data_IF_218226359097
#
_entry.id   IF_218226359097
#
_cell.length_a   1.000
_cell.length_b   1.000
_cell.length_c   1.000
_cell.angle_alpha   90.00
_cell.angle_beta   90.00
_cell.angle_gamma   90.00
#
_symmetry.space_group_name_H-M   'P 1'
#
loop_
_entity.id
_entity.type
_entity.pdbx_description
1 polymer ?
#
# COMPACT_ATOMS: atom_id res chain seq x y z
N UNK A 1 -8.41 23.77 -34.48
CA UNK A 1 -7.79 24.35 -33.36
C UNK A 1 -8.63 25.07 -32.18
N UNK A 2 -9.01 26.34 -32.94
CA UNK A 2 -9.99 27.07 -32.15
C UNK A 2 -11.31 26.86 -31.30
N UNK A 3 -11.71 25.57 -32.05
CA UNK A 3 -13.04 25.12 -31.53
C UNK A 3 -12.47 24.87 -30.26
N UNK A 4 -11.53 23.66 -30.14
CA UNK A 4 -11.03 23.36 -28.80
C UNK A 4 -11.22 24.00 -27.60
N UNK A 5 -10.64 25.20 -27.74
CA UNK A 5 -10.28 25.86 -26.62
C UNK A 5 -11.33 26.72 -26.12
N UNK A 6 -12.52 27.00 -27.31
CA UNK A 6 -13.87 28.01 -27.49
C UNK A 6 -14.06 26.99 -26.03
N UNK A 7 -14.34 25.75 -26.57
CA UNK A 7 -15.03 24.12 -25.79
C UNK A 7 -14.52 23.94 -23.95
N UNK A 8 -13.12 24.28 -23.91
CA UNK A 8 -12.78 24.19 -22.47
C UNK A 8 -12.87 25.46 -22.19
N UNK A 9 -12.88 26.51 -22.50
CA UNK A 9 -13.11 27.84 -21.91
C UNK A 9 -14.49 28.01 -21.53
N UNK A 10 -15.75 26.96 -22.30
CA UNK A 10 -17.51 27.49 -21.85
C UNK A 10 -17.44 26.38 -20.64
N UNK A 11 -16.93 24.95 -20.60
CA UNK A 11 -16.84 23.87 -19.77
C UNK A 11 -16.55 24.92 -18.19
N UNK A 12 -15.25 25.51 -18.18
CA UNK A 12 -14.89 26.33 -17.02
C UNK A 12 -15.67 27.43 -16.34
N UNK A 13 -16.54 28.45 -17.70
CA UNK A 13 -17.39 29.00 -16.79
C UNK A 13 -18.58 28.36 -16.91
N UNK A 14 -19.05 27.60 -17.20
CA UNK A 14 -20.10 27.04 -16.39
C UNK A 14 -20.38 26.20 -15.42
N UNK A 15 -19.22 26.01 -14.92
CA UNK A 15 -19.04 25.11 -13.70
C UNK A 15 -18.60 25.58 -12.19
N UNK A 16 -18.86 26.88 -12.27
CA UNK A 16 -18.17 28.13 -11.51
C UNK A 16 -19.39 28.83 -10.68
N UNK A 17 -20.75 28.04 -10.11
CA UNK A 17 -21.17 28.97 -9.44
C UNK A 17 -21.78 27.93 -8.34
N UNK A 18 -21.32 28.28 -6.56
CA UNK A 18 -21.55 28.03 -5.92
C UNK A 18 -22.51 28.60 -5.50
N UNK A 19 -23.96 28.09 -5.12
CA UNK A 19 -24.82 28.99 -5.00
C UNK A 19 -26.05 28.18 -4.50
N UNK A 20 -25.93 27.02 -3.08
CA UNK A 20 -26.63 27.65 -1.84
C UNK A 20 -28.53 27.72 -1.43
N UNK A 21 -29.19 27.28 -0.61
CA UNK A 21 -29.35 26.31 -0.30
C UNK A 21 -31.31 26.64 -0.12
N UNK A 22 -31.99 25.09 -0.87
CA UNK A 22 -33.41 25.39 -0.29
C UNK A 22 -33.53 24.16 0.63
N UNK A 23 -33.86 24.61 1.51
CA UNK A 23 -34.32 23.77 2.86
C UNK A 23 -35.99 23.40 2.62
N UNK A 24 -36.52 22.40 2.61
CA UNK A 24 -37.36 21.95 3.33
C UNK A 24 -37.97 20.23 3.10
N UNK A 25 -38.02 19.45 4.17
CA UNK A 25 -39.04 18.49 4.59
C UNK A 25 -38.60 17.96 6.09
N UNK A 26 -38.82 19.06 7.38
CA UNK A 26 -38.62 17.31 8.56
C UNK A 26 -39.29 16.66 8.42
N UNK A 27 -38.77 15.47 7.69
CA UNK A 27 -39.22 13.85 7.68
C UNK A 27 -38.80 13.32 9.31
N UNK A 28 -39.99 13.51 10.34
CA UNK A 28 -39.77 12.90 11.17
C UNK A 28 -39.15 11.07 10.77
N UNK A 29 -38.08 11.27 11.65
CA UNK A 29 -37.67 10.11 11.72
C UNK A 29 -38.33 8.54 11.82
N UNK A 30 -38.68 7.88 11.16
CA UNK A 30 -39.10 6.33 11.35
C UNK A 30 -38.00 5.51 12.72
N UNK A 31 -38.70 4.71 13.55
CA UNK A 31 -37.55 3.94 14.60
C UNK A 31 -36.84 3.10 13.32
N UNK A 32 -35.74 2.73 14.03
CA UNK A 32 -35.18 1.67 13.31
C UNK A 32 -35.58 0.72 13.30
N UNK A 33 -35.85 -0.40 12.33
CA UNK A 33 -36.31 -2.03 12.97
C UNK A 33 -35.29 -2.82 13.67
N UNK A 34 -35.57 -3.36 14.66
CA UNK A 34 -35.13 -4.24 15.73
C UNK A 34 -33.88 -5.07 14.59
N UNK A 35 -32.52 -4.72 15.39
CA UNK A 35 -31.35 -5.72 14.93
C UNK A 35 -31.77 -6.61 15.08
N UNK A 36 -31.77 -7.54 14.17
CA UNK A 36 -31.77 -8.89 13.95
C UNK A 36 -30.05 -9.33 14.41
N UNK A 37 -29.72 -10.22 15.56
CA UNK A 37 -28.45 -10.50 15.25
C UNK A 37 -27.93 -10.79 13.84
N UNK A 38 -26.64 -10.05 13.47
CA UNK A 38 -25.68 -10.31 12.38
C UNK A 38 -25.48 -11.61 13.34
N UNK A 39 -25.48 -12.92 12.76
CA UNK A 39 -24.46 -13.99 13.10
C UNK A 39 -22.71 -13.05 12.40
N UNK A 40 -22.25 -12.98 13.43
CA UNK A 40 -21.14 -12.31 13.34
C UNK A 40 -19.50 -13.77 13.09
N UNK A 41 -20.38 -14.96 12.74
CA UNK A 41 -19.49 -16.05 12.54
C UNK A 41 -19.69 -16.44 11.11
N UNK A 42 -19.14 -15.26 9.96
CA UNK A 42 -18.15 -15.76 9.08
C UNK A 42 -16.78 -15.12 9.57
N UNK A 43 -15.80 -16.54 9.49
CA UNK A 43 -14.54 -16.29 10.43
C UNK A 43 -14.10 -15.57 8.99
N UNK A 44 -13.79 -14.37 9.16
CA UNK A 44 -12.52 -13.53 8.40
C UNK A 44 -11.80 -14.62 8.99
N UNK A 45 -10.99 -15.46 8.26
CA UNK A 45 -9.65 -16.15 8.33
C UNK A 45 -8.40 -15.14 7.67
N UNK A 46 -8.38 -14.34 8.86
CA UNK A 46 -6.82 -13.60 8.69
C UNK A 46 -5.91 -14.42 8.09
N UNK A 47 -5.08 -14.59 7.39
CA UNK A 47 -4.22 -15.56 7.36
C UNK A 47 -2.71 -14.76 7.49
N UNK A 48 -2.36 -15.35 9.22
CA UNK A 48 -1.03 -14.87 9.56
C UNK A 48 0.02 -15.26 8.61
N UNK A 49 0.53 -14.69 7.65
CA UNK A 49 1.79 -15.61 7.09
C UNK A 49 2.87 -15.62 7.74
N UNK A 50 3.05 -15.72 9.00
CA UNK A 50 4.26 -15.88 9.68
C UNK A 50 5.14 -17.10 9.69
N UNK A 51 4.68 -17.99 8.68
CA UNK A 51 6.11 -19.37 8.28
C UNK A 51 6.63 -18.64 6.99
N UNK A 52 7.78 -18.72 6.86
CA UNK A 52 8.28 -18.46 5.54
C UNK A 52 8.15 -20.12 4.48
N UNK A 53 7.37 -19.53 3.86
CA UNK A 53 7.04 -20.44 2.33
C UNK A 53 8.15 -20.93 2.16
N UNK A 54 8.36 -22.67 2.36
CA UNK A 54 9.82 -22.93 1.96
C UNK A 54 9.63 -22.62 0.26
N UNK A 55 10.80 -22.43 -0.32
CA UNK A 55 11.14 -22.73 -1.44
C UNK A 55 10.56 -23.81 -2.03
N UNK A 56 10.19 -24.36 -3.18
CA UNK A 56 9.92 -25.35 -3.17
C UNK A 56 11.41 -26.29 -3.51
N UNK A 57 11.65 -27.26 -2.85
CA UNK A 57 12.61 -28.21 -3.39
C UNK A 57 12.85 -28.41 -4.17
N UNK A 58 14.31 -27.89 -5.21
CA UNK A 58 14.52 -28.19 -6.39
C UNK A 58 14.30 -29.82 -6.93
N UNK A 59 13.19 -29.87 -7.73
CA UNK A 59 12.70 -31.65 -8.21
C UNK A 59 13.89 -32.38 -8.42
N UNK A 60 14.65 -33.33 -7.22
CA UNK A 60 15.41 -33.80 -7.41
C UNK A 60 15.47 -34.40 -8.52
N UNK A 61 16.49 -34.03 -9.67
CA UNK A 61 16.51 -34.74 -10.82
C UNK A 61 16.82 -36.39 -10.90
N UNK A 62 15.38 -36.40 -11.12
CA UNK A 62 15.27 -38.36 -11.53
C UNK A 62 16.35 -38.21 -12.89
N UNK A 63 17.05 -39.07 -13.19
CA UNK A 63 17.87 -38.78 -14.31
C UNK A 63 16.83 -38.67 -15.96
N UNK A 64 17.05 -38.03 -16.71
CA UNK A 64 15.72 -37.69 -17.43
C UNK A 64 15.79 -38.51 -18.62
N UNK A 65 14.85 -39.47 -18.19
CA UNK A 65 14.07 -40.06 -19.29
C UNK A 65 14.03 -39.25 -20.85
N UNK A 66 14.99 -39.55 -21.87
CA UNK A 66 14.61 -38.83 -23.05
C UNK A 66 13.38 -38.34 -23.50
N UNK A 67 13.54 -37.12 -23.28
CA UNK A 67 12.03 -36.35 -23.55
C UNK A 67 12.38 -36.28 -24.90
N UNK A 68 10.90 -36.18 -25.97
CA UNK A 68 11.27 -35.75 -27.03
C UNK A 68 11.74 -34.56 -27.08
N UNK A 69 13.12 -34.38 -28.17
CA UNK A 69 13.29 -33.07 -27.88
C UNK A 69 12.10 -32.30 -28.52
N UNK A 70 12.87 -30.74 -27.84
CA UNK A 70 11.34 -29.72 -27.25
C UNK A 70 11.20 -29.17 -28.88
N UNK A 71 10.53 -29.52 -29.98
CA UNK A 71 10.38 -28.93 -31.41
C UNK A 71 10.84 -27.08 -31.22
N UNK A 72 11.68 -26.73 -31.76
CA UNK A 72 12.57 -25.65 -31.59
C UNK A 72 11.10 -24.31 -31.73
N UNK A 73 11.23 -23.73 -30.88
CA UNK A 73 10.26 -22.95 -30.81
C UNK A 73 10.47 -21.58 -31.57
N UNK A 74 10.22 -21.50 -32.93
CA UNK A 74 9.94 -20.53 -33.60
C UNK A 74 10.35 -19.01 -32.28
N UNK A 75 11.64 -18.56 -32.49
CA UNK A 75 11.23 -17.13 -32.50
C UNK A 75 10.41 -16.53 -32.96
N UNK A 76 9.29 -16.09 -32.24
CA UNK A 76 8.19 -14.98 -33.02
C UNK A 76 8.87 -13.80 -33.86
N UNK A 77 8.57 -13.98 -35.20
CA UNK A 77 9.55 -12.15 -35.17
C UNK A 77 9.21 -11.29 -34.26
N UNK A 78 9.88 -10.38 -33.93
CA UNK A 78 9.87 -9.07 -33.07
C UNK A 78 9.04 -8.20 -33.89
N UNK A 79 7.70 -8.38 -32.73
CA UNK A 79 6.60 -7.66 -32.89
C UNK A 79 7.50 -5.83 -33.41
N UNK A 80 6.77 -5.40 -34.60
CA UNK A 80 7.13 -4.44 -35.23
C UNK A 80 7.27 -3.26 -33.80
N UNK A 81 8.39 -3.05 -34.15
CA UNK A 81 8.70 -1.25 -32.96
C UNK A 81 7.94 -0.51 -33.21
N UNK A 82 7.01 -0.24 -31.93
CA UNK A 82 5.95 0.31 -31.92
C UNK A 82 6.79 2.15 -31.99
N UNK A 83 8.18 2.53 -31.65
CA UNK A 83 8.27 3.78 -31.80
C UNK A 83 9.46 3.52 -33.02
N UNK A 84 9.35 4.71 -33.52
CA UNK A 84 11.03 4.74 -34.59
C UNK A 84 12.24 4.77 -33.82
N UNK A 85 12.98 4.49 -34.42
CA UNK A 85 14.36 4.46 -34.36
C UNK A 85 14.99 6.28 -33.72
N UNK A 86 14.56 7.09 -34.81
CA UNK A 86 15.00 8.53 -34.37
C UNK A 86 13.92 9.19 -32.75
N UNK A 87 12.61 8.71 -32.76
CA UNK A 87 12.10 8.79 -31.73
C UNK A 87 12.91 8.63 -30.14
N UNK A 88 13.06 6.82 -30.30
CA UNK A 88 13.43 6.09 -29.32
C UNK A 88 15.09 6.92 -29.48
N UNK A 89 16.09 7.49 -29.79
CA UNK A 89 17.07 8.09 -29.54
C UNK A 89 17.05 9.60 -29.54
N UNK A 90 16.33 10.03 -29.53
CA UNK A 90 15.80 11.87 -29.27
C UNK A 90 15.16 11.89 -28.22
N UNK A 91 14.76 10.94 -27.34
CA UNK A 91 13.95 10.79 -26.03
C UNK A 91 14.68 10.26 -24.83
N UNK A 92 15.85 9.17 -25.63
CA UNK A 92 17.17 8.81 -24.06
C UNK A 92 17.77 9.35 -23.66
N UNK A 93 18.24 10.79 -24.31
CA UNK A 93 18.88 11.87 -23.47
C UNK A 93 18.39 12.72 -22.17
N UNK A 94 16.51 12.74 -22.45
CA UNK A 94 16.05 13.42 -21.22
C UNK A 94 15.72 12.64 -20.58
N UNK A 95 15.17 11.18 -20.97
CA UNK A 95 15.28 10.30 -19.96
C UNK A 95 16.39 10.14 -18.76
N UNK A 96 17.71 9.79 -19.53
CA UNK A 96 19.24 9.68 -18.49
C UNK A 96 19.02 11.39 -17.61
N UNK A 97 19.08 12.23 -18.17
CA UNK A 97 18.71 13.38 -17.38
C UNK A 97 17.60 13.31 -16.47
N UNK A 98 16.42 12.96 -16.54
CA UNK A 98 15.64 12.33 -15.50
C UNK A 98 15.78 11.62 -14.65
N UNK A 99 16.41 10.29 -15.09
CA UNK A 99 16.98 8.87 -14.19
C UNK A 99 17.72 9.90 -13.43
N UNK A 100 19.29 10.58 -13.72
CA UNK A 100 20.02 11.14 -13.00
C UNK A 100 19.99 12.35 -11.84
N UNK A 101 18.41 12.76 -11.95
CA UNK A 101 17.67 13.99 -10.63
C UNK A 101 16.75 13.08 -10.14
N UNK A 102 16.10 11.43 -10.28
CA UNK A 102 15.90 10.63 -9.37
C UNK A 102 17.17 10.31 -8.15
N UNK A 103 17.41 11.40 -7.46
CA UNK A 103 17.99 11.27 -6.28
C UNK A 103 18.19 9.86 -5.84
N UNK A 104 18.99 8.73 -5.81
CA UNK A 104 18.92 7.97 -5.21
C UNK A 104 19.85 8.07 -4.01
N UNK A 105 19.34 7.85 -2.72
CA UNK A 105 19.48 8.66 -1.16
C UNK A 105 20.35 7.88 -0.85
N UNK A 106 21.79 8.57 -0.63
CA UNK A 106 22.84 7.76 0.44
C UNK A 106 22.30 7.48 1.58
N UNK A 107 21.48 8.22 2.11
CA UNK A 107 20.77 7.99 3.35
C UNK A 107 19.46 7.45 3.44
N UNK A 108 19.37 6.49 3.50
CA UNK A 108 17.76 5.69 3.58
C UNK A 108 17.07 7.20 4.56
N UNK A 109 15.98 8.09 4.04
CA UNK A 109 15.13 8.32 4.80
C UNK A 109 15.30 10.22 5.28
N UNK A 110 16.80 10.50 4.44
CA UNK A 110 16.87 12.01 4.90
C UNK A 110 15.90 13.00 3.84
N UNK A 111 16.01 12.72 2.75
CA UNK A 111 15.00 13.42 1.86
C UNK A 111 14.14 12.47 1.14
N UNK A 112 13.50 11.75 1.27
CA UNK A 112 12.37 10.59 1.27
C UNK A 112 11.43 11.10 1.85
N UNK A 113 9.71 10.97 1.09
CA UNK A 113 9.01 11.17 2.04
C UNK A 113 8.65 10.47 3.07
N UNK A 114 9.41 9.20 3.18
CA UNK A 114 9.52 8.23 4.41
C UNK A 114 10.85 8.67 5.72
N UNK A 115 11.35 9.98 5.08
CA UNK A 115 11.68 10.55 6.31
C UNK A 115 10.88 11.74 6.98
N UNK A 116 10.39 12.31 5.83
CA UNK A 116 9.15 13.36 6.16
C UNK A 116 7.85 12.15 7.40
N UNK A 117 7.44 11.94 7.16
CA UNK A 117 6.45 10.67 7.80
C UNK A 117 6.88 10.72 8.82
N UNK A 118 8.37 10.52 9.08
CA UNK A 118 8.88 9.84 10.40
C UNK A 118 9.18 10.72 11.41
N UNK A 119 9.40 12.03 10.71
CA UNK A 119 9.80 13.26 11.75
C UNK A 119 8.22 14.01 12.22
N UNK A 120 7.71 13.90 11.45
CA UNK A 120 6.25 13.98 11.48
C UNK A 120 5.22 13.08 12.73
N UNK A 121 5.55 11.70 12.69
CA UNK A 121 5.42 10.74 13.77
C UNK A 121 6.05 11.12 15.09
N UNK A 122 7.47 10.75 14.99
CA UNK A 122 7.87 10.66 16.16
C UNK A 122 7.76 11.96 17.52
N UNK A 123 7.04 13.07 17.09
CA UNK A 123 6.35 13.60 18.49
C UNK A 123 4.95 12.79 18.83
N UNK A 124 3.67 12.50 18.15
CA UNK A 124 3.11 12.22 18.39
C UNK A 124 3.32 10.16 19.24
N UNK A 125 4.21 9.52 18.73
CA UNK A 125 4.83 8.50 19.51
C UNK A 125 5.24 8.56 20.54
N UNK A 126 5.71 9.46 21.08
CA UNK A 126 6.50 10.32 22.12
C UNK A 126 5.98 10.27 23.15
N UNK A 127 4.80 11.48 22.65
CA UNK A 127 4.02 11.75 23.93
C UNK A 127 2.30 10.56 24.00
N UNK A 128 2.26 9.74 22.74
CA UNK A 128 1.95 8.65 23.60
C UNK A 128 2.47 7.73 24.27
N UNK A 129 3.85 7.05 23.74
CA UNK A 129 4.60 6.63 24.95
C UNK A 129 4.82 7.15 26.40
N UNK A 130 4.68 8.58 26.41
CA UNK A 130 4.94 8.78 27.51
C UNK A 130 3.53 9.21 29.01
N UNK A 131 2.57 9.04 27.80
CA UNK A 131 1.06 8.59 28.43
C UNK A 131 1.06 7.32 28.61
N UNK A 132 1.39 5.96 27.86
CA UNK A 132 0.70 4.97 28.05
C UNK A 132 2.04 3.88 28.32
N UNK A 133 2.96 4.04 28.69
CA UNK A 133 4.01 3.35 28.80
C UNK A 133 4.18 3.31 30.79
N UNK A 134 4.03 4.28 31.10
CA UNK A 134 3.89 3.81 32.96
C UNK A 134 2.61 2.84 33.28
N UNK A 135 1.86 3.15 32.68
CA UNK A 135 0.58 1.73 32.97
C UNK A 135 1.49 0.11 32.25
N UNK A 136 1.83 0.71 31.08
CA UNK A 136 1.89 -1.24 30.45
C UNK A 136 3.10 -1.88 31.27
N UNK A 137 3.71 -1.05 31.95
CA UNK A 137 5.42 -1.29 32.61
C UNK A 137 5.13 -1.62 34.09
N UNK A 138 3.82 -1.17 34.64
CA UNK A 138 3.00 -1.72 35.85
C UNK A 138 2.43 -2.97 35.73
N UNK A 139 1.92 -3.01 35.01
CA UNK A 139 1.17 -4.37 34.81
C UNK A 139 1.93 -5.38 34.32
N UNK A 140 3.25 -4.94 33.57
CA UNK A 140 4.19 -6.18 33.69
C UNK A 140 5.15 -6.58 35.09
N UNK A 141 5.31 -5.53 35.76
CA UNK A 141 6.15 -5.77 36.79
C UNK A 141 5.33 -6.24 38.09
N UNK A 142 3.53 -6.14 38.27
CA UNK A 142 2.78 -6.83 39.05
C UNK A 142 2.87 -8.52 38.45
N UNK A 143 2.42 -8.36 36.71
CA UNK A 143 3.13 -9.92 36.97
C UNK A 143 3.98 -10.72 37.22
N UNK A 144 5.08 -9.86 36.93
CA UNK A 144 6.49 -10.18 37.13
C UNK A 144 6.71 -10.64 38.37
N UNK A 145 6.62 -9.67 39.20
CA UNK A 145 6.14 -9.93 40.71
C UNK A 145 5.81 -11.15 41.50
N UNK A 146 3.95 -11.03 40.75
CA UNK A 146 3.62 -12.80 41.16
C UNK A 146 4.10 -13.90 40.97
N UNK A 147 5.01 -14.30 39.80
CA UNK A 147 5.82 -15.08 39.15
C UNK A 147 6.92 -15.20 39.79
N UNK A 148 7.46 -14.05 40.28
CA UNK A 148 8.78 -14.62 40.99
C UNK A 148 8.00 -15.18 42.41
N UNK A 149 6.82 -14.51 43.21
CA UNK A 149 6.58 -14.72 44.35
C UNK A 149 6.17 -15.76 44.55
N UNK A 150 5.39 -16.58 43.60
CA UNK A 150 4.84 -18.09 43.43
C UNK A 150 6.00 -19.18 43.33
N UNK A 151 6.56 -18.95 42.32
CA UNK A 151 8.13 -20.14 42.31
C UNK A 151 9.02 -19.60 43.63
N UNK A 152 8.64 -19.02 44.53
CA UNK A 152 9.73 -19.11 45.88
C UNK A 152 8.85 -19.76 47.30
N UNK A 153 7.25 -19.88 47.00
CA UNK A 153 6.28 -20.28 47.81
C UNK A 153 6.25 -21.97 47.59
N UNK A 154 6.66 -22.74 46.08
CA UNK A 154 7.08 -24.07 45.98
C UNK A 154 8.34 -24.17 46.39
#
# INVERSE_FOLDING_TARGET
MEDILSSIKRIIAEEGDPQSPRGRRIGRPAPPPPAAPEDDDAPETVLELDQPVAAPEPPRAEAPRPEPAPEPVRASEPDPAILSARTAQATRGQLEALSRLIVKPEVAGADTLEGLVREMLKPMLSEWLDANLPRIVETMVSREIERIVGRRAD
#
